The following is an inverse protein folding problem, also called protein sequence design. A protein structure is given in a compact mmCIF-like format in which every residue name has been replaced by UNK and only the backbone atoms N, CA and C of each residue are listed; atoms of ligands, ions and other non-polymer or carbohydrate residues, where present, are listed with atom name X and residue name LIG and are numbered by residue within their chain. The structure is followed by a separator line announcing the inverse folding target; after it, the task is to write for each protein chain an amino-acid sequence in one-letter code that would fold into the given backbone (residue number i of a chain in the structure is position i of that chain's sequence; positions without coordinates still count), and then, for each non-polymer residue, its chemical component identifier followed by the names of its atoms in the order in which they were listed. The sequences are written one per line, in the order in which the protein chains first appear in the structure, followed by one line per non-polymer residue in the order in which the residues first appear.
data_IF_543232302738
#
_entry.id   IF_543232302738
#
_cell.length_a   1.000
_cell.length_b   1.000
_cell.length_c   1.000
_cell.angle_alpha   90.00
_cell.angle_beta   90.00
_cell.angle_gamma   90.00
#
_symmetry.space_group_name_H-M   'P 1'
#
loop_
_entity.id
_entity.type
_entity.pdbx_description
1 polymer ?
#
# COMPACT_ATOMS: atom_id res chain seq x y z
N UNK A 1 23.36 22.31 -18.15
CA UNK A 1 23.06 20.99 -16.87
C UNK A 1 21.04 21.20 -17.06
N UNK A 2 20.13 20.76 -17.59
CA UNK A 2 19.08 20.74 -17.76
C UNK A 2 18.76 20.08 -16.41
N UNK A 3 17.80 21.36 -15.80
CA UNK A 3 17.22 20.98 -14.11
C UNK A 3 15.94 20.12 -15.08
N UNK A 4 15.80 18.78 -15.05
CA UNK A 4 14.99 17.89 -14.61
C UNK A 4 14.21 18.65 -14.03
N UNK A 5 12.84 19.14 -14.24
CA UNK A 5 11.63 19.94 -13.25
C UNK A 5 10.95 18.51 -12.15
N UNK A 6 11.45 19.09 -10.98
CA UNK A 6 10.84 18.40 -9.95
C UNK A 6 9.40 17.63 -10.05
N UNK A 7 9.47 16.24 -9.09
CA UNK A 7 8.24 15.57 -9.04
C UNK A 7 6.81 16.49 -9.09
N UNK A 8 5.95 17.17 -9.52
CA UNK A 8 4.85 17.51 -9.02
C UNK A 8 3.81 16.47 -8.57
N UNK A 9 3.67 16.07 -6.73
CA UNK A 9 3.19 15.47 -5.99
C UNK A 9 1.28 15.62 -6.65
N UNK A 10 0.93 16.45 -7.44
CA UNK A 10 -0.81 16.68 -7.65
C UNK A 10 -0.61 15.88 -8.39
N UNK A 11 -0.06 15.38 -9.73
CA UNK A 11 -0.38 14.81 -10.36
C UNK A 11 -0.44 13.15 -10.22
N UNK A 12 -0.36 12.98 -8.91
CA UNK A 12 -0.59 11.78 -8.40
C UNK A 12 -1.42 11.25 -7.51
N UNK A 13 -1.90 12.85 -7.53
CA UNK A 13 -3.97 12.63 -6.66
C UNK A 13 -4.71 11.76 -7.74
N UNK A 14 -5.05 10.86 -7.58
CA UNK A 14 -6.36 10.30 -8.06
C UNK A 14 -7.13 10.66 -7.52
N UNK A 15 -8.71 11.67 -7.83
CA UNK A 15 -9.95 11.83 -7.48
C UNK A 15 -10.56 10.48 -6.91
N UNK A 16 -10.88 10.81 -6.28
CA UNK A 16 -11.73 8.97 -5.95
C UNK A 16 -12.90 8.82 -6.62
N UNK A 17 -13.22 9.82 -7.68
CA UNK A 17 -14.35 9.82 -8.56
C UNK A 17 -13.89 9.25 -10.43
N UNK A 18 -12.77 9.14 -10.01
CA UNK A 18 -11.51 8.49 -11.43
C UNK A 18 -12.26 6.69 -12.19
N UNK A 19 -12.92 6.79 -12.80
CA UNK A 19 -13.20 5.87 -12.93
C UNK A 19 -12.60 4.53 -13.22
N UNK A 20 -12.43 2.94 -12.95
CA UNK A 20 -11.23 2.31 -12.72
C UNK A 20 -10.96 1.64 -13.99
N UNK A 21 -11.56 2.14 -14.90
CA UNK A 21 -11.25 1.72 -16.54
C UNK A 21 -10.04 2.97 -16.90
N UNK A 22 -9.94 4.53 -16.38
CA UNK A 22 -8.60 5.10 -16.66
C UNK A 22 -7.77 5.10 -15.92
N UNK A 23 -7.76 4.42 -14.92
CA UNK A 23 -6.39 4.13 -13.85
C UNK A 23 -5.27 3.04 -15.19
N UNK A 24 -4.57 4.19 -15.60
CA UNK A 24 -3.18 4.08 -16.53
C UNK A 24 -1.93 3.05 -15.85
N UNK A 25 -1.77 2.32 -15.86
CA UNK A 25 -0.70 1.73 -15.01
C UNK A 25 0.81 2.16 -16.33
N UNK A 26 1.72 2.64 -15.25
CA UNK A 26 2.91 3.00 -16.17
C UNK A 26 3.74 1.78 -16.85
N UNK A 27 4.36 1.63 -17.91
CA UNK A 27 5.15 0.63 -17.69
C UNK A 27 6.37 -0.05 -17.05
N UNK A 28 6.38 -1.08 -16.81
CA UNK A 28 7.04 -1.86 -15.53
C UNK A 28 6.43 -2.12 -14.13
N UNK A 29 5.32 -1.44 -14.18
CA UNK A 29 4.62 -1.43 -13.07
C UNK A 29 4.55 -2.59 -12.24
N UNK A 30 4.72 -3.08 -11.04
CA UNK A 30 3.97 -4.15 -10.24
C UNK A 30 2.78 -4.61 -9.38
N UNK A 31 1.95 -3.37 -10.11
CA UNK A 31 0.73 -2.72 -9.36
C UNK A 31 0.42 -1.60 -9.05
N UNK A 32 -0.78 -1.46 -7.84
CA UNK A 32 -1.69 -0.76 -7.25
C UNK A 32 -1.43 -1.07 -6.36
N UNK A 33 -1.51 -0.49 -4.74
CA UNK A 33 -2.60 -0.43 -3.56
C UNK A 33 -3.16 0.88 -3.75
N UNK A 34 -4.07 0.72 -3.06
CA UNK A 34 -5.35 1.32 -2.57
C UNK A 34 -5.23 1.52 -1.10
N UNK A 35 -5.29 2.21 -0.25
CA UNK A 35 -5.14 2.69 1.22
C UNK A 35 -5.43 4.19 1.72
N UNK A 36 -6.67 4.39 2.51
CA UNK A 36 -7.29 5.06 3.21
C UNK A 36 -5.86 5.19 4.52
N UNK A 37 -6.21 6.52 4.67
CA UNK A 37 -5.46 6.99 6.29
C UNK A 37 -6.59 7.95 6.65
N UNK A 38 -6.24 7.97 8.19
CA UNK A 38 -7.43 9.00 9.03
C UNK A 38 -6.59 8.73 10.43
N UNK A 39 -6.19 10.71 10.41
CA UNK A 39 -5.23 10.06 11.62
C UNK A 39 -6.61 10.62 13.11
N UNK A 40 -6.58 10.24 14.20
CA UNK A 40 -7.45 10.90 14.89
C UNK A 40 -5.97 11.19 16.61
N UNK A 41 -6.22 13.01 16.54
CA UNK A 41 -5.24 13.84 17.39
C UNK A 41 -5.56 13.26 18.69
N UNK A 42 -6.94 13.52 19.22
CA UNK A 42 -7.41 13.04 20.24
C UNK A 42 -6.71 12.20 21.16
N UNK A 43 -7.04 10.65 20.21
CA UNK A 43 -6.59 9.58 20.51
C UNK A 43 -5.29 8.66 19.98
N UNK A 44 -4.54 9.96 19.31
CA UNK A 44 -3.15 9.47 18.82
C UNK A 44 -3.06 8.29 18.25
N UNK A 45 -3.84 7.96 17.36
CA UNK A 45 -4.04 6.49 16.73
C UNK A 45 -4.32 6.92 15.24
N UNK A 46 -3.68 6.00 13.95
CA UNK A 46 -3.12 6.13 12.74
C UNK A 46 -4.59 5.02 12.79
N UNK A 47 -5.41 4.88 11.64
CA UNK A 47 -6.55 4.58 11.20
C UNK A 47 -5.81 3.78 9.68
N UNK A 48 -5.81 3.06 9.50
CA UNK A 48 -5.20 2.89 7.88
C UNK A 48 -6.27 1.46 7.35
N UNK A 49 -6.82 2.38 6.38
CA UNK A 49 -7.64 1.11 5.62
C UNK A 49 -7.24 0.73 4.13
N UNK A 50 -6.76 -0.86 4.36
CA UNK A 50 -6.66 -1.58 3.19
C UNK A 50 -7.44 -1.85 2.49
N UNK A 51 -7.90 -1.22 1.29
CA UNK A 51 -8.68 -0.85 0.33
C UNK A 51 -8.67 -2.39 -0.70
N UNK A 52 -8.07 -2.39 -1.62
CA UNK A 52 -7.64 -3.25 -2.32
C UNK A 52 -6.09 -3.19 -3.21
N UNK A 53 -5.69 -3.98 -4.02
CA UNK A 53 -4.71 -4.09 -4.62
C UNK A 53 -5.40 -4.79 -6.27
N UNK A 54 -4.44 -3.85 -7.30
CA UNK A 54 -5.00 -4.38 -8.63
C UNK A 54 -3.64 -4.69 -9.66
N UNK A 55 -3.84 -5.65 -10.43
CA UNK A 55 -2.42 -5.56 -11.15
C UNK A 55 -1.33 -5.94 -10.90
N UNK A 56 -1.43 -6.99 -10.01
CA UNK A 56 -0.39 -7.70 -9.49
C UNK A 56 0.18 -8.76 -10.94
N UNK A 57 1.93 -8.65 -11.09
CA UNK A 57 2.56 -9.95 -11.52
C UNK A 57 2.31 -10.85 -10.74
N UNK A 58 1.29 -11.86 -12.16
CA UNK A 58 1.28 -13.54 -11.85
C UNK A 58 2.84 -14.33 -11.60
N UNK A 59 2.33 -15.15 -10.63
CA UNK A 59 3.78 -16.07 -10.29
C UNK A 59 4.05 -16.57 -11.76
N UNK A 60 2.92 -17.44 -12.67
CA UNK A 60 3.43 -18.28 -12.97
C UNK A 60 2.98 -17.86 -14.54
N UNK A 61 3.77 -17.61 -15.23
CA UNK A 61 3.66 -16.72 -16.88
C UNK A 61 2.66 -17.38 -17.40
N UNK A 62 1.96 -16.44 -18.22
CA UNK A 62 0.65 -17.03 -18.88
C UNK A 62 -0.57 -17.30 -18.09
N UNK A 63 -0.44 -17.87 -16.92
CA UNK A 63 -1.51 -17.70 -15.78
C UNK A 63 -2.17 -16.94 -15.23
N UNK A 64 -3.48 -16.29 -15.40
CA UNK A 64 -4.27 -15.41 -14.78
C UNK A 64 -4.32 -15.90 -13.36
N UNK A 65 -4.32 -14.89 -12.58
CA UNK A 65 -4.65 -15.17 -11.22
C UNK A 65 -4.28 -16.22 -10.14
N UNK A 66 -2.55 -16.20 -10.37
CA UNK A 66 -1.71 -17.40 -9.66
C UNK A 66 -0.94 -17.10 -8.57
N UNK A 67 -1.54 -15.58 -8.00
CA UNK A 67 -1.38 -15.42 -6.87
C UNK A 67 -2.08 -15.45 -5.47
N UNK A 68 -1.62 -15.68 -4.52
CA UNK A 68 -2.12 -15.81 -2.98
C UNK A 68 -2.07 -14.35 -2.33
N UNK A 69 -1.94 -12.90 -2.48
CA UNK A 69 -1.75 -12.18 -1.91
C UNK A 69 -1.91 -11.77 -0.46
N UNK A 70 -0.72 -11.23 -0.01
CA UNK A 70 -1.33 -10.48 1.63
C UNK A 70 -0.41 -9.31 1.83
N UNK A 71 -0.61 -8.76 2.63
CA UNK A 71 -0.42 -7.16 2.82
C UNK A 71 0.80 -6.64 4.03
N UNK A 72 1.59 -6.53 4.44
CA UNK A 72 2.12 -6.67 6.01
C UNK A 72 2.40 -4.70 5.41
N UNK A 73 2.16 -4.12 6.75
CA UNK A 73 1.45 -2.91 6.62
C UNK A 73 2.79 -2.28 8.44
N UNK A 74 3.37 -1.65 7.96
CA UNK A 74 4.77 -1.62 9.17
C UNK A 74 4.57 0.47 9.26
N UNK A 75 5.38 0.74 10.24
CA UNK A 75 5.16 2.51 10.44
C UNK A 75 6.12 2.79 10.65
N UNK A 76 7.09 3.25 9.71
CA UNK A 76 8.61 3.44 9.45
C UNK A 76 9.16 4.84 10.71
N UNK A 77 10.17 4.14 11.44
CA UNK A 77 11.36 3.61 11.55
C UNK A 77 11.12 2.22 12.36
N UNK A 78 9.90 1.93 13.18
CA UNK A 78 9.51 1.08 13.57
C UNK A 78 9.58 -0.16 12.63
N UNK A 79 10.31 -1.23 12.09
CA UNK A 79 10.62 -2.06 11.16
C UNK A 79 10.17 -3.50 11.64
N UNK A 80 10.57 -3.37 12.86
CA UNK A 80 9.56 -4.72 13.92
C UNK A 80 9.00 -5.36 13.76
N UNK A 81 7.46 -4.03 13.80
CA UNK A 81 6.17 -4.44 14.80
C UNK A 81 5.39 -4.40 12.97
N UNK A 82 4.62 -4.70 12.94
CA UNK A 82 3.63 -4.87 11.44
C UNK A 82 2.75 -5.18 11.73
N UNK A 83 1.36 -4.69 11.48
CA UNK A 83 -0.12 -5.82 11.11
C UNK A 83 -0.07 -5.94 10.05
N UNK A 84 -0.64 -7.53 9.90
CA UNK A 84 -0.72 -8.51 8.41
C UNK A 84 -2.44 -8.34 7.84
N UNK A 85 -2.70 -8.34 6.76
CA UNK A 85 -3.82 -8.64 5.84
C UNK A 85 -3.93 -10.22 6.34
N UNK A 86 -5.50 -10.69 5.97
CA UNK A 86 -5.84 -11.96 5.45
C UNK A 86 -5.30 -12.57 4.21
N UNK A 87 -4.04 -13.53 4.03
CA UNK A 87 -4.45 -13.97 2.44
C UNK A 87 -5.52 -13.85 1.85
N UNK A 88 -5.41 -13.90 0.29
CA UNK A 88 -6.22 -13.86 -0.46
C UNK A 88 -5.96 -14.39 -1.50
N UNK A 89 -6.60 -15.42 -1.52
CA UNK A 89 -6.00 -16.83 -3.21
C UNK A 89 -6.54 -16.36 -4.26
N UNK A 90 -5.78 -17.04 -5.01
CA UNK A 90 -5.42 -17.12 -6.51
C UNK A 90 -6.09 -15.57 -6.82
N UNK A 91 -5.24 -14.81 -7.17
CA UNK A 91 -5.93 -13.74 -7.42
C UNK A 91 -4.76 -12.43 -7.33
N UNK A 92 -4.95 -11.70 -8.36
CA UNK A 92 -4.13 -10.59 -8.88
C UNK A 92 -4.79 -9.52 -8.85
N UNK A 93 -6.17 -9.36 -8.02
CA UNK A 93 -6.86 -8.42 -7.83
C UNK A 93 -7.29 -8.12 -6.48
N UNK A 94 -6.78 -8.78 -5.09
CA UNK A 94 -7.38 -8.84 -3.84
C UNK A 94 -8.32 -7.42 -3.62
N UNK A 95 -9.22 -7.68 -3.48
CA UNK A 95 -10.15 -6.88 -2.22
C UNK A 95 -10.14 -7.29 -0.55
N UNK A 96 -9.23 -5.92 0.16
CA UNK A 96 -8.62 -6.61 1.43
C UNK A 96 -9.93 -6.26 2.37
N UNK A 97 -10.23 -4.80 2.08
CA UNK A 97 -11.26 -4.49 2.73
C UNK A 97 -11.15 -4.33 4.35
N UNK A 98 -10.07 -3.81 4.90
CA UNK A 98 -9.45 -4.54 6.43
C UNK A 98 -8.97 -3.25 7.00
N UNK A 99 -9.07 -2.85 8.39
CA UNK A 99 -8.70 -1.79 9.07
C UNK A 99 -7.79 -1.93 10.00
N UNK A 100 -6.83 -1.25 9.66
CA UNK A 100 -5.68 -1.43 11.39
C UNK A 100 -5.60 -0.24 11.67
N UNK A 101 -5.35 -0.51 13.37
CA UNK A 101 -5.03 1.12 13.93
C UNK A 101 -3.63 0.69 14.71
N UNK A 102 -2.82 1.77 14.65
CA UNK A 102 -1.27 1.76 15.23
C UNK A 102 -1.70 2.99 15.86
N UNK A 103 -0.97 3.07 17.70
CA UNK A 103 -0.83 3.47 18.31
C UNK A 103 0.24 4.70 18.02
N UNK A 104 0.29 6.21 17.87
CA UNK A 104 1.02 6.80 16.99
C UNK A 104 0.95 8.46 17.38
N UNK A 105 1.61 8.58 18.71
CA UNK A 105 1.86 10.15 19.71
C UNK A 105 1.62 10.76 18.80
N UNK A 106 1.27 12.31 18.32
CA UNK A 106 1.01 13.53 17.54
C UNK A 106 2.77 13.93 17.52
N UNK A 107 3.07 14.15 18.31
CA UNK A 107 4.56 14.44 18.35
C UNK A 107 5.67 14.21 17.14
N UNK A 108 5.06 12.49 16.95
CA UNK A 108 6.13 11.92 15.92
C UNK A 108 5.62 11.70 14.66
N UNK A 109 4.16 11.90 14.52
CA UNK A 109 3.30 11.87 13.14
C UNK A 109 3.99 12.23 11.93
N UNK A 110 4.27 13.27 11.76
CA UNK A 110 4.82 14.08 10.87
C UNK A 110 6.10 13.49 10.01
N UNK A 111 7.10 12.80 11.43
CA UNK A 111 8.05 11.69 10.48
C UNK A 111 8.09 10.38 10.45
N UNK A 112 6.83 10.20 10.28
CA UNK A 112 6.48 8.52 10.30
C UNK A 112 6.23 8.12 8.43
N UNK A 113 6.53 7.25 8.56
CA UNK A 113 6.18 6.48 6.67
C UNK A 113 5.37 4.98 6.87
N UNK A 114 4.27 4.91 6.50
CA UNK A 114 3.59 4.14 6.56
C UNK A 114 4.37 2.90 5.35
N UNK A 115 4.95 2.03 5.52
CA UNK A 115 4.98 0.88 4.38
C UNK A 115 4.67 0.15 4.06
N UNK A 116 3.77 -0.03 3.15
CA UNK A 116 3.11 -1.15 2.53
C UNK A 116 3.64 -2.44 1.85
N UNK A 117 4.17 -3.50 2.33
CA UNK A 117 5.02 -4.80 1.76
C UNK A 117 3.61 -5.37 1.19
N UNK A 118 3.56 -5.42 -0.02
CA UNK A 118 3.11 -6.66 -0.50
C UNK A 118 3.98 -8.10 -1.21
N UNK A 119 3.25 -9.15 -0.65
CA UNK A 119 3.74 -10.41 -0.71
C UNK A 119 3.23 -11.39 -1.21
N UNK A 120 3.54 -12.38 -1.99
CA UNK A 120 2.84 -13.29 -2.82
C UNK A 120 3.54 -14.73 -1.73
N UNK A 121 2.41 -15.60 -1.04
CA UNK A 121 2.36 -16.91 -0.76
C UNK A 121 2.47 -18.15 -1.44
N UNK A 122 3.53 -18.98 -1.56
CA UNK A 122 3.64 -19.72 -2.49
C UNK A 122 3.19 -20.85 -2.29
N UNK A 123 3.34 -22.42 -2.78
CA UNK A 123 2.21 -23.41 -1.76
C UNK A 123 3.60 -24.42 -0.93
N UNK A 124 5.09 -23.72 -1.21
CA UNK A 124 6.03 -23.71 -0.17
C UNK A 124 6.08 -23.01 0.96
N UNK A 125 5.19 -22.29 1.44
CA UNK A 125 5.17 -21.23 2.37
C UNK A 125 6.53 -20.70 2.60
N UNK A 126 6.63 -19.96 1.10
CA UNK A 126 7.49 -19.11 1.10
C UNK A 126 7.28 -17.92 0.68
N UNK A 127 7.36 -16.69 1.24
CA UNK A 127 6.90 -15.48 1.05
C UNK A 127 7.79 -14.32 0.06
N UNK A 128 7.05 -14.36 -1.29
CA UNK A 128 8.31 -13.31 -1.93
C UNK A 128 7.33 -12.40 -1.61
N UNK A 129 8.17 -11.04 -1.85
CA UNK A 129 8.07 -9.44 -1.82
C UNK A 129 7.67 -9.28 -3.56
N UNK A 130 6.20 -9.22 -3.80
CA UNK A 130 6.30 -8.19 -4.91
C UNK A 130 6.77 -6.79 -5.25
N UNK A 131 6.35 -6.08 -3.67
CA UNK A 131 7.10 -4.09 -3.87
C UNK A 131 7.07 -4.09 -2.48
N UNK A 132 6.81 -2.30 -2.55
CA UNK A 132 6.30 -1.48 -1.53
C UNK A 132 5.97 -0.47 -2.18
N UNK A 133 4.92 -0.20 -1.00
CA UNK A 133 4.38 1.27 -1.22
C UNK A 133 4.46 2.19 0.32
N UNK A 134 5.39 3.78 -0.28
CA UNK A 134 5.67 4.38 0.92
C UNK A 134 4.46 5.33 0.54
N UNK A 135 4.00 5.71 2.25
CA UNK A 135 3.44 6.78 2.35
C UNK A 135 3.66 7.32 3.25
N UNK A 136 4.16 8.95 3.33
CA UNK A 136 4.58 9.82 4.25
C UNK A 136 3.26 10.55 4.99
N UNK A 137 3.36 9.97 6.14
CA UNK A 137 2.53 10.79 7.40
C UNK A 137 2.31 12.11 7.19
N UNK A 138 3.25 12.88 6.90
CA UNK A 138 3.63 14.17 6.83
C UNK A 138 1.98 15.22 6.18
N UNK A 139 1.33 15.71 7.27
CA UNK A 139 0.15 16.32 6.88
C UNK A 139 -0.98 15.80 7.21
N UNK A 140 -0.79 14.55 7.84
CA UNK A 140 -1.98 13.94 8.16
C UNK A 140 -2.72 14.09 9.71
N UNK A 141 -1.68 14.67 10.44
CA UNK A 141 -1.79 15.15 11.59
C UNK A 141 -2.42 16.19 12.26
N UNK A 142 -2.81 17.21 11.22
CA UNK A 142 -3.76 18.49 11.91
C UNK A 142 -4.88 18.48 12.27
#
# INVERSE_FOLDING_TARGET
PTLLGGLNPELYRISVETPEEEVVFPDGHVGRVWIGLQYDSAGERLLVSLIKVKNLPSRVYGCNNCCDPFVRIYVLPDERRYVQSKMKKKTCNPKFEENFIFQMPSKNAEERILKATVLDSDRGKRYNVIGHALFPLKGYSQ
#
